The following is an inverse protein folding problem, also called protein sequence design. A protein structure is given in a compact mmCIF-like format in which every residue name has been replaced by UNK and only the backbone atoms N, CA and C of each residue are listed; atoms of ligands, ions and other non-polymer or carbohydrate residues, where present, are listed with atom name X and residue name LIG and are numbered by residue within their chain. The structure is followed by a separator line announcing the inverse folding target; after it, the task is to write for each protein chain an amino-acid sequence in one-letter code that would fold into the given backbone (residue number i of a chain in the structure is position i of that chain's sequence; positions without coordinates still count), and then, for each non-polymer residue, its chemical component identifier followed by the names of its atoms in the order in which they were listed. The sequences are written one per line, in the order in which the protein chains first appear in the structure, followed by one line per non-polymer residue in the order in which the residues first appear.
data_IF_694460904600
#
_entry.id   IF_694460904600
#
_cell.length_a   1.000
_cell.length_b   1.000
_cell.length_c   1.000
_cell.angle_alpha   90.00
_cell.angle_beta   90.00
_cell.angle_gamma   90.00
#
_symmetry.space_group_name_H-M   'P 1'
#
loop_
_entity.id
_entity.type
_entity.pdbx_description
1 polymer ?
#
# COMPACT_ATOMS: atom_id res chain seq x y z
N UNK A 1 11.46 8.04 -0.40
CA UNK A 1 11.27 7.55 -1.04
C UNK A 1 10.18 8.19 -2.16
N UNK A 2 10.26 8.42 -3.85
CA UNK A 2 9.47 9.43 -4.55
C UNK A 2 8.13 8.19 -5.11
N UNK A 3 8.79 7.12 -5.51
CA UNK A 3 7.82 6.23 -6.07
C UNK A 3 7.86 4.58 -6.11
N UNK A 4 7.42 3.78 -5.37
CA UNK A 4 7.13 2.09 -5.44
C UNK A 4 7.12 1.63 -6.70
N UNK A 5 7.58 0.96 -7.21
CA UNK A 5 8.03 0.13 -8.34
C UNK A 5 8.74 -1.42 -8.67
N UNK A 6 8.63 -1.87 -7.67
CA UNK A 6 9.39 -3.02 -7.73
C UNK A 6 9.69 -3.57 -6.47
N UNK A 7 10.81 -4.21 -6.40
CA UNK A 7 11.55 -4.37 -5.12
C UNK A 7 11.54 -3.79 -3.97
N UNK A 8 11.85 -2.47 -4.32
CA UNK A 8 12.03 -1.34 -3.56
C UNK A 8 10.86 -1.06 -2.51
N UNK A 9 10.18 -2.30 -2.16
CA UNK A 9 9.22 -2.34 -0.95
C UNK A 9 9.64 -2.40 0.44
N UNK A 10 11.33 -2.38 0.54
CA UNK A 10 12.24 -1.87 2.01
C UNK A 10 11.35 -0.55 2.94
N UNK A 11 10.44 0.00 1.81
CA UNK A 11 9.26 0.83 2.69
C UNK A 11 8.71 0.18 3.86
N UNK A 12 8.71 -1.09 3.64
CA UNK A 12 8.13 -2.03 4.89
C UNK A 12 9.32 -2.50 6.12
N UNK A 13 10.29 -2.11 5.31
CA UNK A 13 11.80 -2.69 6.38
C UNK A 13 11.95 -1.16 7.12
N UNK A 14 12.46 0.16 6.13
CA UNK A 14 12.19 1.20 6.85
C UNK A 14 11.42 1.91 7.73
N UNK A 15 10.06 1.32 7.20
CA UNK A 15 8.97 2.23 8.59
C UNK A 15 9.13 1.31 10.06
N UNK A 16 9.18 0.07 9.77
CA UNK A 16 9.37 -0.30 10.73
C UNK A 16 10.52 -0.47 11.21
N UNK A 17 11.63 0.36 11.27
CA UNK A 17 12.57 0.82 11.84
C UNK A 17 12.58 1.97 13.02
N UNK A 18 11.63 2.56 12.43
CA UNK A 18 11.83 3.71 13.36
C UNK A 18 11.39 5.00 12.77
N UNK A 19 11.43 4.92 11.33
CA UNK A 19 11.47 5.81 10.14
C UNK A 19 9.39 6.44 10.26
N UNK A 20 8.87 7.03 11.05
CA UNK A 20 7.80 7.30 10.93
C UNK A 20 7.43 8.47 9.71
N UNK A 21 6.46 8.67 9.32
CA UNK A 21 5.94 9.86 8.54
C UNK A 21 6.48 9.95 7.11
N UNK A 22 6.84 8.73 6.71
CA UNK A 22 6.93 8.85 5.14
C UNK A 22 5.64 9.06 4.04
N UNK A 23 6.63 9.52 3.02
CA UNK A 23 5.18 10.10 2.33
C UNK A 23 5.87 9.14 0.65
N UNK A 24 5.12 8.01 0.28
CA UNK A 24 5.33 8.16 -1.33
C UNK A 24 4.36 8.01 -2.33
N UNK A 25 4.54 7.69 -3.48
CA UNK A 25 3.48 7.41 -4.64
C UNK A 25 3.66 5.75 -5.12
N UNK A 26 2.52 5.46 -5.13
CA UNK A 26 1.80 4.01 -6.26
C UNK A 26 1.17 4.22 -7.11
N UNK A 27 0.96 3.54 -8.34
CA UNK A 27 0.24 3.70 -9.82
C UNK A 27 -0.38 2.25 -9.19
N UNK A 28 -1.95 2.83 -8.51
CA UNK A 28 -3.38 2.12 -8.75
C UNK A 28 -4.26 2.77 -8.13
N UNK A 29 -5.30 2.34 -8.74
CA UNK A 29 -6.59 2.50 -9.25
C UNK A 29 -7.30 3.02 -8.08
N UNK A 30 -7.61 1.85 -6.95
CA UNK A 30 -8.06 2.26 -5.58
C UNK A 30 -7.38 2.12 -4.81
N UNK A 31 -7.62 2.31 -3.18
CA UNK A 31 -6.56 1.90 -1.95
C UNK A 31 -6.72 0.34 -2.07
N UNK A 32 -7.68 -0.67 -2.29
CA UNK A 32 -7.11 -2.13 -2.09
C UNK A 32 -6.32 -2.39 -3.36
N UNK A 33 -6.37 -1.60 -4.39
CA UNK A 33 -5.62 -2.21 -5.13
C UNK A 33 -4.05 -2.07 -4.61
N UNK A 34 -4.04 -0.27 -4.39
CA UNK A 34 -2.59 0.21 -3.71
C UNK A 34 -2.16 -1.14 -2.51
N UNK A 35 -2.96 -1.62 -1.65
CA UNK A 35 -2.45 -2.82 -1.00
C UNK A 35 -2.48 -3.90 -1.33
N UNK A 36 -2.81 -4.41 -2.44
CA UNK A 36 -2.74 -5.89 -3.18
C UNK A 36 -1.05 -5.39 -3.99
N UNK A 37 -0.87 -4.43 -4.39
CA UNK A 37 0.43 -3.57 -5.26
C UNK A 37 1.36 -4.15 -4.41
N UNK A 38 1.30 -3.18 -3.72
CA UNK A 38 2.53 -3.16 -2.20
C UNK A 38 2.72 -4.69 -2.16
N UNK A 39 1.26 -5.74 -1.91
CA UNK A 39 1.93 -6.92 -1.54
C UNK A 39 2.63 -7.62 -2.34
N UNK A 40 1.82 -7.70 -3.73
CA UNK A 40 2.97 -7.77 -4.86
C UNK A 40 4.12 -7.41 -4.97
N UNK A 41 4.06 -6.16 -5.26
CA UNK A 41 6.24 -5.86 -5.01
C UNK A 41 6.48 -6.14 -3.70
N UNK A 42 6.49 -7.09 -2.81
CA UNK A 42 7.04 -7.39 -1.52
C UNK A 42 7.26 -9.18 -1.88
N UNK A 43 6.66 -9.73 -3.08
CA UNK A 43 7.19 -10.53 -3.18
C UNK A 43 8.42 -10.65 -4.67
N UNK A 44 8.72 -9.89 -4.89
CA UNK A 44 9.74 -9.38 -5.78
C UNK A 44 10.88 -9.45 -5.02
N UNK A 45 10.56 -9.11 -3.75
CA UNK A 45 11.86 -9.32 -2.95
C UNK A 45 12.43 -10.28 -2.31
N UNK A 46 13.84 -10.83 -2.97
CA UNK A 46 13.14 -12.80 -2.26
C UNK A 46 13.71 -13.07 -1.22
N UNK A 47 13.72 -11.65 -0.19
CA UNK A 47 13.43 -12.03 1.34
C UNK A 47 11.86 -12.24 1.97
N UNK A 48 11.19 -11.81 1.14
CA UNK A 48 9.78 -12.05 1.00
C UNK A 48 8.80 -13.43 0.25
N UNK A 49 9.90 -13.89 -0.44
CA UNK A 49 9.02 -15.02 -1.29
C UNK A 49 8.69 -15.90 -0.29
N UNK A 50 9.23 -16.63 0.31
CA UNK A 50 9.39 -17.32 1.62
C UNK A 50 7.88 -17.00 2.81
N UNK A 51 7.48 -16.09 2.64
CA UNK A 51 6.48 -15.31 3.61
C UNK A 51 5.36 -15.85 2.90
N UNK A 52 4.33 -16.63 4.14
CA UNK A 52 3.04 -16.37 3.96
C UNK A 52 1.99 -15.31 3.54
N UNK A 53 0.85 -15.21 2.14
CA UNK A 53 0.52 -13.97 1.63
C UNK A 53 -0.22 -13.46 3.06
N UNK A 54 -0.87 -13.92 3.90
CA UNK A 54 -1.74 -13.14 5.10
C UNK A 54 -0.69 -12.31 5.98
N UNK A 55 0.69 -13.00 5.92
CA UNK A 55 1.26 -12.53 6.73
C UNK A 55 2.43 -10.77 6.19
N UNK A 56 2.26 -10.83 4.68
CA UNK A 56 3.21 -10.20 4.19
C UNK A 56 1.84 -9.04 4.10
N UNK A 57 0.10 -9.16 3.85
CA UNK A 57 -0.83 -8.41 4.16
C UNK A 57 -1.39 -7.52 5.55
N UNK A 58 -1.07 -8.22 5.91
CA UNK A 58 -1.27 -7.77 7.51
C UNK A 58 0.20 -6.95 7.94
N UNK A 59 1.50 -7.16 7.32
CA UNK A 59 3.03 -6.19 7.40
C UNK A 59 2.65 -4.67 6.58
N UNK A 60 1.82 -4.99 5.63
CA UNK A 60 1.73 -3.69 4.75
C UNK A 60 0.84 -3.19 4.98
N UNK A 61 -0.67 -3.88 5.60
CA UNK A 61 -1.51 -2.60 6.51
C UNK A 61 -1.22 -2.39 7.59
N UNK A 62 -0.77 -2.90 8.17
CA UNK A 62 0.38 -2.31 9.52
C UNK A 62 1.25 -1.25 9.52
N UNK A 63 1.71 -1.28 8.68
CA UNK A 63 3.14 0.14 8.05
C UNK A 63 2.20 1.26 7.16
N UNK A 64 1.18 1.00 6.90
CA UNK A 64 0.51 1.82 6.43
C UNK A 64 -0.01 2.65 6.83
N UNK A 65 -0.02 3.71 6.98
CA UNK A 65 -1.44 4.61 7.77
C UNK A 65 -2.25 5.20 7.14
N UNK A 66 -2.59 5.75 5.62
CA UNK A 66 -2.90 6.24 4.79
C UNK A 66 -2.71 6.16 3.69
N UNK A 67 -3.47 5.98 2.94
CA UNK A 67 -3.33 5.73 1.02
C UNK A 67 -4.65 6.37 1.07
N UNK A 68 -4.16 7.56 -0.23
CA UNK A 68 -5.51 8.43 -1.06
C UNK A 68 -5.09 8.11 -2.50
N UNK A 69 -6.41 7.56 -2.63
CA UNK A 69 -6.23 7.37 -4.26
C UNK A 69 -6.58 8.76 -5.35
N UNK A 70 -6.37 9.06 -6.34
CA UNK A 70 -6.67 10.62 -6.85
C UNK A 70 -6.64 9.70 -8.20
N UNK A 71 -7.62 10.56 -8.87
CA UNK A 71 -8.81 10.22 -10.72
C UNK A 71 -8.58 11.58 -10.59
N UNK A 72 -8.42 11.22 -12.50
CA UNK A 72 -9.10 12.68 -13.39
C UNK A 72 -10.54 12.40 -13.19
N UNK A 73 -11.30 13.67 -13.03
CA UNK A 73 -12.91 13.58 -13.65
C UNK A 73 -12.95 13.68 -14.67
N UNK A 74 -12.12 14.49 -15.81
CA UNK A 74 -12.45 14.34 -17.02
C UNK A 74 -11.35 14.26 -17.58
N UNK A 75 -11.02 14.88 -19.17
CA UNK A 75 -9.81 14.76 -19.70
C UNK A 75 -9.33 16.18 -19.77
N UNK A 76 -9.62 17.45 -19.09
CA UNK A 76 -8.99 18.19 -18.88
C UNK A 76 -8.16 18.54 -17.38
N UNK A 77 -7.42 17.54 -16.90
CA UNK A 77 -6.56 17.13 -15.74
C UNK A 77 -7.11 18.03 -14.39
N UNK A 78 -8.48 17.93 -14.21
CA UNK A 78 -9.26 18.36 -13.15
C UNK A 78 -8.97 16.81 -12.07
N UNK A 79 -9.08 17.24 -10.57
CA UNK A 79 -8.26 16.07 -9.77
C UNK A 79 -9.38 16.21 -8.92
N UNK A 80 -9.27 14.88 -8.21
CA UNK A 80 -10.22 14.66 -6.84
C UNK A 80 -9.43 13.42 -6.21
N UNK A 81 -10.05 13.42 -5.08
CA UNK A 81 -9.57 12.52 -4.01
C UNK A 81 -10.84 11.17 -3.81
N UNK A 82 -10.69 9.97 -4.57
CA UNK A 82 -11.24 9.22 -5.27
C UNK A 82 -11.72 8.19 -4.19
N UNK A 83 -10.77 8.06 -3.09
CA UNK A 83 -10.72 7.01 -2.11
C UNK A 83 -9.78 7.03 -0.69
N UNK A 84 -9.93 7.03 0.29
CA UNK A 84 -9.14 7.37 1.45
C UNK A 84 -9.47 5.87 1.98
N UNK A 85 -7.69 5.00 2.53
CA UNK A 85 -7.76 4.48 3.62
C UNK A 85 -7.39 4.70 4.48
N UNK A 86 -7.81 4.73 5.78
CA UNK A 86 -6.90 4.81 7.00
C UNK A 86 -6.97 3.55 8.11
N UNK A 87 -5.97 3.34 8.15
CA UNK A 87 -5.56 2.11 8.93
C UNK A 87 -6.02 1.77 10.48
N UNK A 88 -6.44 2.75 11.07
CA UNK A 88 -7.23 3.10 12.10
C UNK A 88 -8.64 2.75 12.09
N UNK A 89 -8.83 3.24 11.15
CA UNK A 89 -10.73 2.65 10.33
C UNK A 89 -10.61 1.78 10.05
N UNK A 90 -10.02 1.48 8.88
CA UNK A 90 -10.15 0.19 7.68
C UNK A 90 -9.24 -1.20 7.75
N UNK A 91 -8.26 -0.92 8.60
CA UNK A 91 -7.50 -2.06 8.91
C UNK A 91 -8.12 -3.89 9.21
N UNK A 92 -9.27 -4.31 9.85
CA UNK A 92 -9.75 -5.37 9.89
C UNK A 92 -10.47 -5.23 8.82
N UNK A 93 -11.46 -4.32 8.45
CA UNK A 93 -12.38 -4.67 6.78
C UNK A 93 -10.95 -4.67 5.81
N UNK A 94 -10.17 -4.10 5.51
CA UNK A 94 -9.43 -4.69 4.22
C UNK A 94 -9.05 -5.78 4.70
N UNK A 95 -8.05 -6.14 5.76
CA UNK A 95 -7.32 -7.46 5.93
C UNK A 95 -8.80 -8.69 5.65
N UNK A 96 -9.48 -8.45 6.32
CA UNK A 96 -10.84 -9.70 5.75
C UNK A 96 -11.19 -9.88 4.53
N UNK A 97 -11.03 -8.49 4.03
CA UNK A 97 -11.34 -8.62 2.49
C UNK A 97 -10.65 -8.99 1.50
N UNK A 98 -9.30 -8.87 1.94
CA UNK A 98 -8.13 -9.14 1.04
C UNK A 98 -7.27 -10.34 1.45
N UNK A 99 -7.64 -10.98 2.62
CA UNK A 99 -6.90 -12.48 2.85
C UNK A 99 -7.21 -13.77 2.41
N UNK A 100 -8.52 -13.49 1.62
CA UNK A 100 -9.18 -14.62 0.56
C UNK A 100 -8.19 -14.88 -0.72
#
# INVERSE_FOLDING_TARGET
MTEVRGADTGFSQGSSSGHAGNLTTVHESTPEDAVLGLVQRCYMNPECQNLPYNIILRRVLSNVDVIMSIKYIDEEDNRFASGIYYRDIHFQEYFEKLKE
#
